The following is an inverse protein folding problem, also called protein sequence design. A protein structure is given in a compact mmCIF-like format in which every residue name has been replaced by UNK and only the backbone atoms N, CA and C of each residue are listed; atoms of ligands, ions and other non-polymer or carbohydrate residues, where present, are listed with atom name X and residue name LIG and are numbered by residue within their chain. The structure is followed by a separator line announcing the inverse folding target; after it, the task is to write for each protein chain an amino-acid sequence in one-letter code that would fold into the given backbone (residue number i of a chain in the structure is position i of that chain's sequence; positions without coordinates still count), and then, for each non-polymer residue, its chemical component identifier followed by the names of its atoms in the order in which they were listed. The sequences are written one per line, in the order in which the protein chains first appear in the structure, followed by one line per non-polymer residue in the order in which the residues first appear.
data_IF_798675916040
#
_entry.id   IF_798675916040
#
_cell.length_a   1.000
_cell.length_b   1.000
_cell.length_c   1.000
_cell.angle_alpha   90.00
_cell.angle_beta   90.00
_cell.angle_gamma   90.00
#
_symmetry.space_group_name_H-M   'P 1'
#
loop_
_entity.id
_entity.type
_entity.pdbx_description
1 polymer ?
#
# COMPACT_ATOMS: atom_id res chain seq x y z
N UNK A 1 -15.96 -1.21 -2.16
CA UNK A 1 -15.42 -1.86 -3.33
C UNK A 1 -14.08 -2.32 -2.91
N UNK A 2 -13.84 -2.99 -2.87
CA UNK A 2 -12.64 -4.05 -2.29
C UNK A 2 -11.15 -3.98 -3.33
N UNK A 3 -9.80 -4.18 -2.24
CA UNK A 3 -8.79 -4.43 -3.85
C UNK A 3 -7.87 -4.86 -2.78
N UNK A 4 -7.46 -5.70 -3.75
CA UNK A 4 -6.13 -7.13 -3.18
C UNK A 4 -4.83 -6.48 -3.72
N UNK A 5 -3.85 -6.70 -3.07
CA UNK A 5 -2.86 -6.82 -3.36
C UNK A 5 -1.83 -8.58 -3.00
N UNK A 6 -1.32 -8.87 -3.79
CA UNK A 6 -0.17 -9.94 -3.47
C UNK A 6 0.86 -9.38 -2.31
N UNK A 7 1.24 -9.73 -1.35
CA UNK A 7 2.24 -9.67 -0.74
C UNK A 7 3.93 -9.14 -1.25
N UNK A 8 4.25 -9.75 -2.44
CA UNK A 8 5.28 -9.39 -3.23
C UNK A 8 4.59 -7.86 -3.36
N UNK A 9 4.21 -7.84 -4.14
CA UNK A 9 3.86 -5.93 -4.87
C UNK A 9 3.84 -5.48 -3.17
N UNK A 10 3.75 -5.15 -1.88
CA UNK A 10 3.72 -4.44 -0.80
C UNK A 10 5.37 -4.48 -0.30
N UNK A 11 6.02 -5.55 -0.89
CA UNK A 11 6.91 -5.48 -0.46
C UNK A 11 8.15 -4.84 -1.32
N UNK A 12 7.80 -4.81 -2.55
CA UNK A 12 8.62 -4.09 -3.38
C UNK A 12 8.44 -2.44 -3.13
N UNK A 13 7.07 -1.60 -2.22
CA UNK A 13 7.16 -0.59 -1.95
C UNK A 13 9.05 -0.17 -1.36
N UNK A 14 9.60 -1.27 -1.02
CA UNK A 14 10.99 -0.55 -0.11
C UNK A 14 11.94 -1.32 -0.50
N UNK A 15 12.99 -0.68 -1.26
CA UNK A 15 14.06 -1.68 -2.10
C UNK A 15 14.87 -2.54 -0.92
N UNK A 16 14.74 -2.51 0.24
CA UNK A 16 15.28 -3.49 1.02
C UNK A 16 14.93 -4.79 0.91
N UNK A 17 13.72 -5.19 0.58
CA UNK A 17 12.80 -6.53 0.40
C UNK A 17 12.72 -6.73 -0.82
N UNK A 18 13.18 -6.20 -1.93
CA UNK A 18 13.27 -6.60 -3.07
C UNK A 18 14.54 -7.55 -3.79
N UNK A 19 15.59 -8.00 -3.00
CA UNK A 19 16.67 -8.48 -2.98
C UNK A 19 16.40 -9.89 -3.47
N UNK A 20 14.87 -10.15 -3.90
CA UNK A 20 15.21 -11.63 -4.55
C UNK A 20 14.58 -11.34 -5.81
N UNK A 21 14.79 -12.03 -6.99
CA UNK A 21 14.19 -11.58 -8.21
C UNK A 21 12.49 -12.02 -8.49
N UNK A 22 11.84 -11.33 -9.06
CA UNK A 22 10.98 -11.62 -9.42
C UNK A 22 10.18 -12.95 -9.93
N UNK A 23 10.83 -13.63 -10.54
CA UNK A 23 10.74 -14.70 -11.27
C UNK A 23 10.57 -15.89 -9.99
N UNK A 24 11.08 -15.86 -9.02
CA UNK A 24 11.14 -16.65 -8.01
C UNK A 24 10.09 -16.62 -6.79
N UNK A 25 9.40 -15.37 -6.98
CA UNK A 25 8.71 -14.52 -6.12
C UNK A 25 7.21 -15.12 -7.18
N UNK A 26 7.30 -15.27 -7.90
CA UNK A 26 6.17 -15.90 -8.88
C UNK A 26 5.52 -17.32 -8.16
N UNK A 27 4.39 -17.56 -7.63
CA UNK A 27 3.75 -18.37 -6.67
C UNK A 27 3.32 -19.67 -7.84
N UNK A 28 2.91 -18.78 -9.23
CA UNK A 28 2.72 -20.52 -9.70
C UNK A 28 2.76 -19.84 -11.05
N UNK A 29 3.40 -21.04 -12.03
CA UNK A 29 3.37 -21.11 -13.45
C UNK A 29 2.32 -21.73 -14.01
N UNK A 30 1.26 -21.37 -14.56
CA UNK A 30 -0.56 -21.92 -14.85
C UNK A 30 0.41 -22.89 -16.31
N UNK A 31 1.54 -22.45 -16.97
CA UNK A 31 1.75 -23.18 -18.58
C UNK A 31 2.54 -24.66 -17.86
N UNK A 32 3.16 -24.53 -16.55
CA UNK A 32 3.71 -26.20 -16.27
C UNK A 32 3.01 -26.58 -15.05
N UNK A 33 1.94 -27.57 -15.56
CA UNK A 33 0.78 -28.57 -15.03
C UNK A 33 1.71 -29.25 -14.02
N UNK A 34 2.90 -29.50 -13.22
CA UNK A 34 3.61 -30.12 -13.06
C UNK A 34 4.51 -28.71 -12.01
N UNK A 35 3.96 -27.60 -11.63
CA UNK A 35 4.35 -26.52 -10.79
C UNK A 35 3.70 -26.97 -9.39
N UNK A 36 4.87 -26.73 -8.48
CA UNK A 36 4.57 -27.29 -7.60
C UNK A 36 4.83 -26.03 -6.07
N UNK A 37 3.67 -25.54 -5.80
CA UNK A 37 3.12 -24.74 -4.69
C UNK A 37 4.40 -23.95 -3.96
N UNK A 38 5.52 -23.76 -3.91
CA UNK A 38 6.69 -23.74 -3.03
C UNK A 38 7.11 -22.12 -2.41
N UNK A 39 5.97 -21.23 -3.10
CA UNK A 39 6.77 -19.52 -2.72
C UNK A 39 7.03 -19.94 -0.80
N UNK A 40 7.73 -19.19 -0.31
CA UNK A 40 8.17 -18.74 0.72
C UNK A 40 8.52 -17.25 0.46
N UNK A 41 7.83 -16.77 1.79
CA UNK A 41 8.61 -15.03 1.71
C UNK A 41 9.71 -15.29 2.62
N UNK A 42 10.29 -14.54 1.95
CA UNK A 42 11.85 -14.34 2.38
C UNK A 42 12.30 -13.37 3.41
N UNK A 43 11.06 -12.56 3.75
CA UNK A 43 10.99 -11.83 4.87
C UNK A 43 10.56 -11.63 6.36
N UNK A 44 11.29 -11.87 7.78
CA UNK A 44 9.65 -12.65 8.45
C UNK A 44 9.09 -11.47 8.98
N UNK A 45 8.30 -11.92 9.61
CA UNK A 45 6.68 -11.12 10.11
C UNK A 45 7.91 -10.10 11.64
N UNK A 46 8.73 -10.33 12.38
CA UNK A 46 9.17 -9.32 13.13
C UNK A 46 9.89 -8.04 12.53
N UNK A 47 10.37 -8.31 11.52
CA UNK A 47 11.20 -7.41 10.43
C UNK A 47 9.87 -5.95 9.76
N UNK A 48 9.61 -7.35 9.21
CA UNK A 48 8.19 -6.01 8.86
C UNK A 48 7.27 -5.96 10.24
N UNK A 49 7.25 -6.00 11.53
CA UNK A 49 6.56 -5.36 12.84
C UNK A 49 7.41 -4.47 12.68
N UNK A 50 8.91 -4.37 13.10
CA UNK A 50 9.91 -3.38 13.07
C UNK A 50 10.06 -2.21 12.35
N UNK A 51 9.81 -2.82 11.16
CA UNK A 51 9.84 -1.46 9.77
C UNK A 51 8.93 -0.93 10.03
N UNK A 52 9.08 0.44 10.56
CA UNK A 52 7.84 1.77 10.53
C UNK A 52 8.12 2.37 9.17
N UNK A 53 8.70 2.44 8.29
CA UNK A 53 8.83 3.28 7.15
C UNK A 53 7.87 2.87 5.98
N UNK A 54 7.58 1.21 5.66
CA UNK A 54 7.00 0.36 5.11
C UNK A 54 5.21 0.53 5.82
N UNK A 55 5.34 0.28 7.19
CA UNK A 55 3.98 0.66 7.56
C UNK A 55 3.26 2.05 7.69
N UNK A 56 4.11 2.80 7.33
CA UNK A 56 3.66 4.16 7.31
C UNK A 56 3.27 4.26 5.75
N UNK A 57 3.89 3.78 4.86
CA UNK A 57 3.51 3.98 3.40
C UNK A 57 2.68 3.42 2.72
N UNK A 58 2.66 2.17 3.55
CA UNK A 58 0.62 1.40 3.63
C UNK A 58 -0.31 1.83 3.87
N UNK A 59 -0.11 2.62 5.03
CA UNK A 59 -0.78 3.09 5.69
C UNK A 59 -1.65 4.63 5.09
N UNK A 60 -0.62 5.43 4.45
CA UNK A 60 -0.69 6.31 3.83
C UNK A 60 -1.75 6.09 2.04
N UNK A 61 -1.12 4.63 2.10
CA UNK A 61 -1.82 4.48 0.94
C UNK A 61 -3.44 4.21 0.82
N UNK A 62 -3.20 3.85 2.24
CA UNK A 62 -4.80 3.52 2.55
C UNK A 62 -5.85 4.75 2.78
N UNK A 63 -4.91 5.32 3.70
CA UNK A 63 -5.63 7.00 4.22
C UNK A 63 -6.13 7.43 2.77
N UNK A 64 -5.05 8.16 1.97
CA UNK A 64 -5.24 8.98 0.86
C UNK A 64 -5.84 8.43 -0.20
N UNK A 65 -6.13 6.87 -0.44
CA UNK A 65 -6.81 6.41 -1.10
C UNK A 65 -8.95 6.29 -0.58
N UNK A 66 -8.81 6.86 0.33
CA UNK A 66 -10.39 7.00 0.91
C UNK A 66 -10.70 5.43 1.72
N UNK A 67 -9.59 4.82 1.74
CA UNK A 67 -10.26 3.47 2.05
C UNK A 67 -9.68 3.35 3.56
N UNK A 68 -9.27 3.93 4.24
CA UNK A 68 -9.08 3.88 6.19
C UNK A 68 -10.57 3.98 6.83
N UNK A 69 -10.41 3.30 7.72
CA UNK A 69 -11.97 3.45 8.57
C UNK A 69 -12.28 4.66 8.49
N UNK A 70 -13.59 4.77 8.64
CA UNK A 70 -14.44 5.92 9.11
C UNK A 70 -14.33 6.11 10.46
N UNK A 71 -13.50 7.25 10.72
CA UNK A 71 -13.58 7.68 12.02
C UNK A 71 -12.50 8.30 12.52
N UNK A 72 -11.70 7.77 12.71
CA UNK A 72 -9.94 8.29 12.73
C UNK A 72 -9.89 9.52 12.35
N UNK A 73 -10.24 10.45 12.95
CA UNK A 73 -9.53 11.88 12.23
C UNK A 73 -8.12 11.69 12.89
N UNK A 74 -7.44 12.55 11.40
CA UNK A 74 -5.74 12.53 11.87
C UNK A 74 -5.82 13.34 12.54
N UNK A 75 -5.51 13.11 13.84
CA UNK A 75 -4.71 14.72 14.65
C UNK A 75 -3.66 14.76 13.89
N UNK A 76 -3.65 16.24 13.15
CA UNK A 76 -2.30 16.59 12.35
C UNK A 76 -2.67 16.91 10.82
N UNK A 77 -3.66 16.49 10.17
CA UNK A 77 -4.34 17.54 8.80
C UNK A 77 -5.17 18.57 9.55
N UNK A 78 -5.05 19.63 9.97
CA UNK A 78 -5.29 20.45 10.34
C UNK A 78 -4.76 21.94 9.44
N UNK A 79 -5.93 22.88 8.57
CA UNK A 79 -6.02 23.92 7.79
C UNK A 79 -5.40 24.32 6.36
N UNK A 80 -5.06 23.12 6.03
CA UNK A 80 -4.23 23.37 4.59
C UNK A 80 -5.82 23.16 3.44
N UNK A 81 -6.49 21.97 3.24
CA UNK A 81 -7.23 21.63 2.97
C UNK A 81 -8.67 22.38 2.92
N UNK A 82 -9.23 23.25 3.43
CA UNK A 82 -10.34 23.68 3.62
C UNK A 82 -9.95 25.45 2.57
N UNK A 83 -8.55 25.82 2.45
CA UNK A 83 -8.57 26.73 1.74
C UNK A 83 -9.07 26.89 0.04
N UNK A 84 -8.94 25.29 -0.35
CA UNK A 84 -9.49 25.39 -1.72
C UNK A 84 -10.47 25.32 -2.50
N UNK A 85 -11.41 25.37 -1.50
CA UNK A 85 -13.06 25.21 -1.12
C UNK A 85 -14.13 26.91 -1.34
N UNK A 86 -13.37 27.54 -1.02
CA UNK A 86 -13.99 28.51 -0.24
C UNK A 86 -13.56 29.94 -1.37
N UNK A 87 -13.44 29.35 -3.11
CA UNK A 87 -12.70 30.55 -4.16
C UNK A 87 -13.96 30.50 -4.53
N UNK A 88 -15.25 31.13 -4.16
CA UNK A 88 -16.80 31.81 -4.63
C UNK A 88 -15.82 32.24 -6.53
N UNK A 89 -16.48 31.46 -7.09
CA UNK A 89 -16.49 32.45 -8.65
C UNK A 89 -18.10 32.72 -8.35
N UNK A 90 -17.97 34.46 -8.24
CA UNK A 90 -18.44 35.33 -8.60
C UNK A 90 -18.93 35.37 -9.86
N UNK A 91 -19.77 34.80 -10.44
CA UNK A 91 -20.31 34.98 -11.83
C UNK A 91 -21.74 35.23 -11.41
N UNK A 92 -21.68 37.25 -11.86
CA UNK A 92 -23.10 37.73 -11.94
C UNK A 92 -23.79 37.24 -12.97
N UNK A 93 -25.16 37.58 -13.47
CA UNK A 93 -26.01 36.58 -14.52
C UNK A 93 -25.88 36.97 -15.54
#
# INVERSE_FOLDING_TARGET
MWAIFPLQDLLALKDKYTTRPAAEETINDPTNPKHYWRFRVHVTLESLLDDKDIQSTIKDLVTSSGRSFPGKKVEGVDESGEKLSKVQLNGKP
#
